data_IF_158037527339
#
_entry.id   IF_158037527339
#
_cell.length_a   1.000
_cell.length_b   1.000
_cell.length_c   1.000
_cell.angle_alpha   90.00
_cell.angle_beta   90.00
_cell.angle_gamma   90.00
#
_symmetry.space_group_name_H-M   'P 1'
#
loop_
_entity.id
_entity.type
_entity.pdbx_description
1 polymer ?
#
# COMPACT_ATOMS: atom_id res chain seq x y z
N UNK A 1 26.87 -1.16 -29.62
CA UNK A 1 25.43 -1.00 -29.26
C UNK A 1 25.11 -2.45 -28.56
N UNK A 2 25.62 -3.73 -28.62
CA UNK A 2 25.45 -4.78 -28.48
C UNK A 2 26.13 -5.04 -27.48
N UNK A 3 27.82 -4.83 -27.71
CA UNK A 3 28.94 -5.08 -26.49
C UNK A 3 28.47 -4.46 -25.44
N UNK A 4 28.15 -3.39 -24.89
CA UNK A 4 27.97 -2.82 -23.98
C UNK A 4 26.59 -3.33 -22.77
N UNK A 5 26.01 -4.30 -23.69
CA UNK A 5 24.74 -4.88 -23.19
C UNK A 5 25.27 -6.46 -22.62
N UNK A 6 26.13 -6.97 -23.08
CA UNK A 6 26.68 -8.35 -23.65
C UNK A 6 27.96 -7.79 -22.11
N UNK A 7 28.50 -6.86 -21.42
CA UNK A 7 29.57 -6.37 -20.64
C UNK A 7 28.34 -6.07 -19.45
N UNK A 8 27.18 -6.31 -19.30
CA UNK A 8 26.44 -6.02 -18.51
C UNK A 8 25.92 -4.99 -17.94
N UNK A 9 25.30 -4.07 -19.44
CA UNK A 9 24.70 -2.17 -19.00
C UNK A 9 23.10 -3.09 -18.93
N UNK A 10 22.23 -2.90 -18.31
CA UNK A 10 20.89 -2.55 -18.03
C UNK A 10 20.16 -2.04 -19.17
N UNK A 11 20.74 -0.62 -19.72
CA UNK A 11 20.35 -0.41 -20.82
C UNK A 11 21.36 0.86 -21.28
N UNK A 12 20.85 0.98 -22.86
CA UNK A 12 21.68 1.93 -23.44
C UNK A 12 21.02 2.93 -24.86
N UNK A 13 21.53 3.98 -24.25
CA UNK A 13 21.11 5.47 -25.06
C UNK A 13 21.70 5.79 -25.87
N UNK A 14 21.89 5.97 -27.38
CA UNK A 14 22.42 6.84 -28.17
C UNK A 14 22.24 8.28 -28.62
N UNK A 15 23.07 9.12 -28.80
CA UNK A 15 23.42 10.11 -28.69
C UNK A 15 23.01 10.40 -29.98
N UNK A 16 22.06 12.12 -30.39
CA UNK A 16 21.02 12.82 -29.52
C UNK A 16 20.29 12.00 -28.45
N UNK A 17 20.59 12.21 -27.34
CA UNK A 17 19.15 12.40 -26.51
C UNK A 17 18.88 13.60 -25.61
N UNK A 18 17.23 13.17 -25.21
CA UNK A 18 16.53 13.97 -24.59
C UNK A 18 17.01 13.66 -23.14
N UNK A 19 16.82 15.01 -21.81
CA UNK A 19 16.90 14.67 -20.77
C UNK A 19 15.62 13.92 -20.20
N UNK A 20 14.75 13.84 -21.06
CA UNK A 20 13.04 13.36 -20.49
C UNK A 20 13.49 11.70 -20.78
N UNK A 21 13.96 11.31 -22.02
CA UNK A 21 14.13 10.08 -22.48
C UNK A 21 14.94 9.33 -21.25
N UNK A 22 15.96 9.96 -21.35
CA UNK A 22 16.77 9.26 -20.04
C UNK A 22 15.77 9.00 -18.61
N UNK A 23 15.49 9.65 -18.28
CA UNK A 23 14.29 9.87 -16.86
C UNK A 23 13.07 8.72 -17.15
N UNK A 24 13.11 8.77 -18.39
CA UNK A 24 11.56 7.49 -18.66
C UNK A 24 12.56 6.12 -18.34
N UNK A 25 13.68 6.05 -19.24
CA UNK A 25 14.13 5.32 -18.96
C UNK A 25 14.66 3.96 -17.90
N UNK A 26 15.37 5.15 -16.81
CA UNK A 26 15.70 5.01 -15.61
C UNK A 26 14.10 4.81 -14.57
N UNK A 27 13.54 5.31 -14.65
CA UNK A 27 12.04 5.02 -14.14
C UNK A 27 11.32 3.67 -14.65
N UNK A 28 11.60 3.27 -15.66
CA UNK A 28 11.59 1.63 -16.29
C UNK A 28 12.22 0.23 -15.91
N UNK A 29 13.17 0.80 -15.31
CA UNK A 29 14.45 -0.12 -14.97
C UNK A 29 13.68 -0.41 -13.54
N UNK A 30 13.61 0.91 -12.76
CA UNK A 30 13.02 0.63 -11.57
C UNK A 30 12.15 0.23 -10.98
N UNK A 31 11.28 0.32 -11.98
CA UNK A 31 9.78 -0.39 -12.07
C UNK A 31 9.88 -2.15 -11.95
N UNK A 32 11.07 -2.31 -13.21
CA UNK A 32 11.13 -4.00 -13.62
C UNK A 32 12.02 -4.31 -12.09
N UNK A 33 12.80 -3.36 -11.31
CA UNK A 33 13.21 -3.93 -10.28
C UNK A 33 12.22 -4.30 -8.81
N UNK A 34 11.71 -3.24 -9.21
CA UNK A 34 10.12 -3.47 -8.05
C UNK A 34 9.11 -4.68 -7.98
N UNK A 35 9.00 -5.50 -9.96
CA UNK A 35 8.72 -6.40 -9.68
C UNK A 35 8.88 -7.62 -9.77
N UNK A 36 10.49 -7.53 -9.72
CA UNK A 36 10.80 -8.83 -9.27
C UNK A 36 11.67 -9.05 -8.13
N UNK A 37 11.24 -8.27 -6.95
CA UNK A 37 11.23 -8.03 -5.41
C UNK A 37 9.89 -8.02 -4.83
N UNK A 38 8.85 -8.40 -3.97
CA UNK A 38 8.95 -9.47 -2.76
C UNK A 38 7.77 -10.44 -3.16
N UNK A 39 7.35 -11.34 -2.07
CA UNK A 39 5.99 -11.78 -2.04
C UNK A 39 5.25 -10.68 -1.40
N UNK A 40 4.15 -10.22 -1.96
CA UNK A 40 3.46 -9.08 -1.16
C UNK A 40 3.18 -9.21 0.01
N UNK A 41 3.28 -8.14 0.85
CA UNK A 41 3.22 -8.48 2.48
C UNK A 41 2.01 -8.39 2.87
N UNK A 42 1.26 -9.81 2.67
CA UNK A 42 -0.14 -10.29 2.88
C UNK A 42 -0.33 -10.89 4.12
N UNK A 43 -1.03 -9.75 5.25
CA UNK A 43 -0.90 -10.61 6.37
C UNK A 43 -2.21 -11.11 6.84
N UNK A 44 -2.04 -12.51 7.34
CA UNK A 44 -3.45 -13.45 7.54
C UNK A 44 -3.53 -13.20 8.90
N UNK A 45 -4.85 -13.12 9.31
CA UNK A 45 -5.37 -12.71 10.79
C UNK A 45 -6.79 -13.79 10.74
N UNK A 46 -6.75 -14.73 11.49
CA UNK A 46 -7.09 -15.88 11.16
C UNK A 46 -8.27 -15.61 9.43
N UNK A 47 -9.06 -15.13 9.79
CA UNK A 47 -10.18 -15.71 8.43
C UNK A 47 -9.62 -14.32 7.33
N UNK A 48 -9.25 -13.34 7.94
CA UNK A 48 -8.86 -12.18 7.32
C UNK A 48 -7.26 -12.01 6.43
N UNK A 49 -7.24 -11.53 5.40
CA UNK A 49 -6.58 -11.27 4.79
C UNK A 49 -6.03 -10.15 4.39
N UNK A 50 -5.38 -9.28 4.65
CA UNK A 50 -5.05 -7.91 4.30
C UNK A 50 -3.98 -7.91 3.19
N UNK A 51 -4.24 -6.91 2.32
CA UNK A 51 -3.07 -6.42 1.49
C UNK A 51 -2.86 -5.34 1.35
N UNK A 52 -1.46 -4.94 2.01
CA UNK A 52 -1.34 -2.97 2.37
C UNK A 52 -0.91 -2.72 1.26
N UNK A 53 -0.73 -3.14 -0.13
CA UNK A 53 0.09 -2.84 -1.23
C UNK A 53 -1.52 -2.12 -2.00
N UNK A 54 -2.75 -3.51 -2.25
CA UNK A 54 -3.43 -3.11 -2.91
C UNK A 54 -4.72 -2.68 -2.13
N UNK A 55 -4.47 -2.00 -0.86
CA UNK A 55 -5.33 -1.87 -0.11
C UNK A 55 -6.53 -2.42 0.77
N UNK A 56 -6.55 -3.61 0.58
CA UNK A 56 -7.68 -4.71 0.25
C UNK A 56 -7.70 -5.34 1.67
N UNK A 57 -8.84 -6.22 1.82
CA UNK A 57 -8.60 -6.82 3.18
C UNK A 57 -10.04 -7.68 2.56
N UNK A 58 -10.12 -8.78 2.38
CA UNK A 58 -11.04 -10.14 2.60
C UNK A 58 -10.80 -10.69 3.50
N UNK A 59 -12.61 -11.48 3.47
CA UNK A 59 -12.82 -12.45 4.82
C UNK A 59 -13.63 -13.76 4.21
N UNK A 60 -12.53 -14.55 4.41
CA UNK A 60 -13.26 -15.85 4.11
C UNK A 60 -13.02 -16.42 2.35
N UNK A 61 -11.93 -15.56 2.17
CA UNK A 61 -11.55 -15.44 0.70
C UNK A 61 -12.44 -14.23 -0.42
N UNK A 62 -13.24 -13.33 0.41
CA UNK A 62 -14.59 -12.50 -0.24
C UNK A 62 -13.68 -11.27 0.29
N UNK A 63 -13.70 -10.30 -0.90
CA UNK A 63 -12.83 -9.28 -1.19
C UNK A 63 -14.19 -8.08 -0.44
N UNK A 64 -13.76 -7.45 0.65
CA UNK A 64 -14.90 -6.55 1.17
C UNK A 64 -14.38 -5.17 0.86
N UNK A 65 -15.45 -4.62 0.60
CA UNK A 65 -15.83 -2.85 0.07
C UNK A 65 -15.79 -2.15 0.91
N UNK A 66 -14.61 -1.73 1.52
CA UNK A 66 -14.31 -0.84 2.34
C UNK A 66 -14.07 0.81 2.14
N UNK A 67 -14.39 1.46 2.33
CA UNK A 67 -14.19 2.96 2.25
C UNK A 67 -12.82 2.96 2.56
N UNK A 68 -12.20 4.30 2.65
CA UNK A 68 -10.68 4.25 2.96
C UNK A 68 -11.01 4.81 4.49
N UNK A 69 -11.41 4.78 5.18
CA UNK A 69 -10.91 5.18 6.57
C UNK A 69 -11.78 3.77 7.45
N UNK A 70 -12.50 2.77 6.73
CA UNK A 70 -12.99 1.55 6.87
C UNK A 70 -11.91 0.72 7.07
N UNK A 71 -10.97 0.53 5.24
CA UNK A 71 -9.67 -0.15 5.63
C UNK A 71 -8.85 0.46 6.78
N UNK A 72 -8.00 1.45 7.01
CA UNK A 72 -7.58 2.19 7.98
C UNK A 72 -7.64 1.25 9.09
N UNK A 73 -8.92 1.67 9.66
CA UNK A 73 -9.63 1.09 11.02
C UNK A 73 -9.26 -0.62 11.03
N UNK A 74 -10.54 -1.25 9.81
CA UNK A 74 -9.89 -2.46 10.49
C UNK A 74 -8.17 -2.59 10.35
N UNK A 75 -7.36 -2.52 9.17
CA UNK A 75 -5.97 -2.32 9.24
C UNK A 75 -5.89 -2.61 10.42
N UNK A 76 -5.25 -1.16 11.20
CA UNK A 76 -4.91 -1.12 12.26
C UNK A 76 -5.51 -1.82 13.89
N UNK A 77 -6.81 -2.40 14.13
CA UNK A 77 -7.41 -3.73 14.40
C UNK A 77 -6.60 -4.94 14.16
N UNK A 78 -6.19 -4.97 13.27
CA UNK A 78 -5.91 -6.46 12.36
C UNK A 78 -4.48 -6.49 12.50
N UNK A 79 -3.61 -5.80 12.68
CA UNK A 79 -2.10 -5.57 13.32
C UNK A 79 -2.11 -5.84 14.59
N UNK A 80 -3.04 -5.32 15.31
CA UNK A 80 -3.01 -5.72 16.93
C UNK A 80 -4.20 -6.53 17.48
N UNK A 81 -4.52 -7.58 17.40
CA UNK A 81 -5.75 -8.83 17.45
C UNK A 81 -5.69 -8.47 19.12
N UNK A 82 -6.70 -8.49 19.55
CA UNK A 82 -6.63 -8.35 21.14
C UNK A 82 -6.34 -7.10 21.96
N UNK A 83 -6.19 -6.08 20.99
CA UNK A 83 -5.52 -4.99 21.84
C UNK A 83 -6.95 -3.96 21.98
N UNK A 84 -7.13 -3.52 23.02
CA UNK A 84 -8.37 -2.36 22.93
C UNK A 84 -7.62 -0.96 22.36
N UNK A 85 -8.26 -0.22 21.95
CA UNK A 85 -8.02 1.10 21.60
C UNK A 85 -8.90 2.26 21.99
N UNK A 86 -8.66 3.33 22.32
CA UNK A 86 -9.35 4.35 22.71
C UNK A 86 -9.72 4.71 21.66
N UNK A 87 -10.46 5.94 21.43
CA UNK A 87 -11.52 6.69 20.54
C UNK A 87 -10.62 7.96 20.03
N UNK A 88 -9.56 8.30 20.63
CA UNK A 88 -8.07 9.33 20.54
C UNK A 88 -7.31 8.21 19.69
N UNK A 89 -6.89 7.04 20.44
CA UNK A 89 -5.34 7.07 19.55
C UNK A 89 -6.31 6.55 18.27
N UNK A 90 -7.17 5.75 17.70
CA UNK A 90 -7.44 5.40 16.52
C UNK A 90 -7.97 6.52 15.64
N UNK A 91 -8.39 7.64 16.31
CA UNK A 91 -8.39 9.19 15.62
C UNK A 91 -6.58 9.27 15.54
N UNK A 92 -5.59 9.95 15.77
CA UNK A 92 -4.17 9.71 16.15
C UNK A 92 -3.59 8.61 14.93
N UNK A 93 -4.34 7.16 14.91
CA UNK A 93 -3.57 6.79 13.97
C UNK A 93 -4.21 6.89 12.45
N UNK A 94 -5.28 7.38 12.52
CA UNK A 94 -6.47 6.59 11.05
C UNK A 94 -6.36 8.42 10.31
N UNK A 95 -6.63 9.04 10.91
CA UNK A 95 -7.15 10.54 10.49
C UNK A 95 -5.77 11.00 11.04
N UNK A 96 -4.60 11.08 10.60
CA UNK A 96 -3.15 11.51 11.08
C UNK A 96 -2.98 13.19 10.03
N UNK A 97 -3.99 13.08 8.88
CA UNK A 97 -3.90 14.35 7.94
C UNK A 97 -5.43 15.18 8.01
N UNK A 98 -6.24 14.81 8.69
CA UNK A 98 -7.42 15.40 8.65
C UNK A 98 -7.58 16.30 9.78
N UNK A 99 -7.67 17.53 9.06
CA UNK A 99 -7.50 18.80 9.89
C UNK A 99 -9.09 19.35 10.44
N UNK A 100 -9.91 18.22 10.13
CA UNK A 100 -11.10 18.71 10.68
C UNK A 100 -12.07 17.87 10.99
N UNK A 101 -11.58 16.55 11.67
CA UNK A 101 -12.52 14.97 11.94
C UNK A 101 -12.73 15.19 13.02
N UNK A 102 -14.02 15.43 13.56
CA UNK A 102 -15.11 15.19 14.31
C UNK A 102 -14.51 13.95 14.95
N UNK A 103 -14.74 13.66 16.55
CA UNK A 103 -14.42 12.09 17.45
C UNK A 103 -15.20 11.37 17.02
N UNK A 104 -17.18 11.47 16.84
CA UNK A 104 -17.93 11.19 16.50
C UNK A 104 -17.40 10.09 14.96
N UNK A 105 -17.09 10.54 14.50
CA UNK A 105 -16.34 9.45 13.06
C UNK A 105 -16.11 8.56 13.37
N UNK A 106 -15.41 8.17 14.63
CA UNK A 106 -15.01 6.44 14.16
C UNK A 106 -16.10 5.51 14.73
N UNK A 107 -17.36 6.32 15.71
CA UNK A 107 -18.20 5.19 16.12
C UNK A 107 -18.77 5.16 14.88
N UNK A 108 -19.20 5.65 13.28
CA UNK A 108 -19.86 5.23 12.88
C UNK A 108 -19.33 4.54 11.87
N UNK A 109 -18.04 4.21 11.91
CA UNK A 109 -17.05 3.76 10.51
C UNK A 109 -17.04 2.00 11.75
N UNK A 110 -16.67 2.22 13.09
CA UNK A 110 -16.56 0.89 13.86
C UNK A 110 -18.08 0.66 13.80
N UNK A 111 -19.43 1.11 13.25
CA UNK A 111 -20.87 0.32 13.39
C UNK A 111 -20.34 0.06 12.25
N UNK A 112 -20.76 0.06 11.02
CA UNK A 112 -20.14 -0.24 9.74
C UNK A 112 -19.38 -1.94 9.52
N UNK A 113 -18.17 -1.56 10.31
CA UNK A 113 -17.27 -2.57 10.06
C UNK A 113 -17.76 -3.99 11.19
N UNK A 114 -19.21 -3.99 11.55
CA UNK A 114 -19.24 -4.57 12.45
C UNK A 114 -20.77 -5.77 12.30
#
# INVERSE_FOLDING_TARGET
KLLGLEIGADDYIAKPFSPREVCARVRTVLRRLQKFAAPSPVVRVGEFVLDEQAAAISWFGQPLNLTRYEFLLLKTLLHAPGRVFSRQQLMELVWIDAWESLDRTVDTHIKTLR
#
